data_IF_728135839865
#
_entry.id   IF_728135839865
#
_cell.length_a   1.000
_cell.length_b   1.000
_cell.length_c   1.000
_cell.angle_alpha   90.00
_cell.angle_beta   90.00
_cell.angle_gamma   90.00
#
_symmetry.space_group_name_H-M   'P 1'
#
loop_
_entity.id
_entity.type
_entity.pdbx_description
1 polymer ?
#
# COMPACT_ATOMS: atom_id res chain seq x y z
N UNK A 1 20.75 -10.90 16.37
CA UNK A 1 21.03 -10.85 14.93
C UNK A 1 19.80 -10.24 14.46
N UNK A 2 20.30 -9.38 13.56
CA UNK A 2 19.05 -9.02 13.38
C UNK A 2 18.89 -9.59 11.77
N UNK A 3 17.28 -10.18 11.78
CA UNK A 3 16.40 -11.58 10.33
C UNK A 3 17.20 -10.49 9.11
N UNK A 4 17.36 -11.05 7.78
CA UNK A 4 17.50 -10.63 6.86
C UNK A 4 15.88 -10.05 6.89
N UNK A 5 16.31 -8.76 5.58
CA UNK A 5 14.71 -8.38 5.40
C UNK A 5 14.09 -9.22 4.38
N UNK A 6 12.72 -8.91 4.88
CA UNK A 6 11.86 -9.87 4.56
C UNK A 6 10.17 -9.35 3.95
N UNK A 7 9.67 -10.13 3.23
CA UNK A 7 8.71 -9.67 2.19
C UNK A 7 7.31 -9.22 3.63
N UNK A 8 7.60 -10.47 4.13
CA UNK A 8 6.80 -10.81 5.39
C UNK A 8 6.96 -9.35 6.65
N UNK A 9 8.06 -8.96 6.73
CA UNK A 9 8.54 -7.56 7.33
C UNK A 9 8.01 -6.45 6.75
N UNK A 10 8.33 -6.40 5.67
CA UNK A 10 7.62 -5.16 4.99
C UNK A 10 6.37 -4.69 4.71
N UNK A 11 5.55 -6.61 4.97
CA UNK A 11 3.86 -5.68 4.66
C UNK A 11 3.46 -5.62 5.91
N UNK A 12 4.17 -6.00 7.34
CA UNK A 12 3.57 -6.05 8.74
C UNK A 12 4.07 -4.51 8.95
N UNK A 13 5.31 -4.01 8.49
CA UNK A 13 5.66 -2.72 8.45
C UNK A 13 4.28 -1.47 7.69
N UNK A 14 4.05 -1.81 6.42
CA UNK A 14 2.83 -1.39 5.68
C UNK A 14 1.37 -1.38 6.58
N UNK A 15 0.98 -2.70 7.06
CA UNK A 15 0.09 -2.52 8.11
C UNK A 15 -0.39 -1.92 9.45
N UNK A 16 0.60 -1.89 9.88
CA UNK A 16 1.30 -0.68 11.06
C UNK A 16 1.19 0.52 10.81
N UNK A 17 0.95 1.19 9.52
CA UNK A 17 1.47 2.12 8.98
C UNK A 17 2.77 3.33 8.80
N UNK A 18 3.61 2.15 9.31
CA UNK A 18 5.25 2.46 9.70
C UNK A 18 5.76 2.82 7.60
N UNK A 19 5.05 3.02 7.14
CA UNK A 19 4.99 3.28 5.17
C UNK A 19 6.95 3.71 5.11
N UNK A 20 7.06 4.38 5.82
CA UNK A 20 9.01 4.65 5.66
C UNK A 20 9.83 3.24 5.91
N UNK A 21 9.75 2.80 6.70
CA UNK A 21 10.18 1.30 7.61
C UNK A 21 9.75 0.62 6.33
N UNK A 22 8.64 -0.06 5.83
CA UNK A 22 7.90 -0.38 4.64
C UNK A 22 9.20 -0.83 3.30
N UNK A 23 9.20 0.71 3.32
CA UNK A 23 10.16 1.10 2.04
C UNK A 23 11.34 0.87 2.01
N UNK A 24 12.01 1.35 3.47
CA UNK A 24 13.49 0.39 3.52
C UNK A 24 13.37 -0.67 3.26
N UNK A 25 12.59 -1.87 3.95
CA UNK A 25 12.94 -3.20 3.75
C UNK A 25 12.55 -3.75 2.46
N UNK A 26 11.85 -2.79 1.87
CA UNK A 26 11.41 -3.58 0.46
C UNK A 26 12.42 -3.09 -0.34
N UNK A 27 12.97 -1.84 -0.82
CA UNK A 27 14.07 -1.38 -1.17
C UNK A 27 15.62 -2.63 -1.36
N UNK A 28 16.09 -3.07 0.09
CA UNK A 28 16.81 -3.62 0.22
C UNK A 28 16.27 -4.92 -0.52
N UNK A 29 14.94 -5.59 -0.53
CA UNK A 29 15.01 -6.59 -0.79
C UNK A 29 14.85 -6.37 -2.85
N UNK A 30 14.47 -5.38 -3.41
CA UNK A 30 14.29 -4.72 -4.71
C UNK A 30 15.59 -5.06 -5.04
N UNK A 31 16.94 -4.22 -4.41
CA UNK A 31 18.25 -4.29 -5.33
C UNK A 31 18.82 -5.59 -5.64
N UNK A 32 18.39 -6.72 -4.46
CA UNK A 32 18.97 -8.12 -4.16
C UNK A 32 17.90 -8.75 -5.53
N UNK A 33 16.67 -8.31 -5.94
CA UNK A 33 15.74 -8.96 -6.41
C UNK A 33 16.30 -9.78 -7.65
N UNK A 34 15.47 -10.79 -8.36
CA UNK A 34 15.70 -11.02 -9.65
C UNK A 34 14.77 -9.95 -10.61
N UNK A 35 15.54 -9.93 -12.24
CA UNK A 35 14.84 -8.73 -12.94
C UNK A 35 12.99 -8.66 -12.83
N UNK A 36 12.86 -10.07 -13.13
CA UNK A 36 11.68 -10.34 -13.15
C UNK A 36 10.72 -9.89 -11.95
N UNK A 37 11.21 -9.93 -10.68
CA UNK A 37 10.66 -9.50 -9.55
C UNK A 37 10.76 -8.05 -9.08
N UNK A 38 11.53 -7.17 -9.61
CA UNK A 38 11.76 -6.21 -9.59
C UNK A 38 10.85 -5.30 -9.45
N UNK A 39 9.94 -5.79 -10.43
CA UNK A 39 8.66 -4.31 -10.65
C UNK A 39 7.39 -4.68 -9.18
N UNK A 40 7.50 -6.18 -8.88
CA UNK A 40 6.70 -6.24 -7.36
C UNK A 40 7.60 -5.71 -6.46
N UNK A 41 8.13 -5.98 -6.39
CA UNK A 41 8.98 -5.10 -5.02
C UNK A 41 8.66 -3.70 -4.78
N UNK A 42 8.96 -3.07 -6.50
CA UNK A 42 9.38 -1.67 -6.89
C UNK A 42 7.97 -1.26 -6.62
N UNK A 43 6.54 -1.79 -7.28
CA UNK A 43 5.51 -1.67 -6.76
C UNK A 43 5.00 -1.31 -5.50
N UNK A 44 5.44 -2.52 -4.98
CA UNK A 44 4.65 -2.34 -3.15
C UNK A 44 5.42 -0.95 -2.38
N UNK A 45 6.75 -1.14 -2.51
CA UNK A 45 7.42 0.41 -2.11
C UNK A 45 7.08 1.52 -2.40
N UNK A 46 6.65 1.52 -3.54
CA UNK A 46 6.39 2.84 -4.09
C UNK A 46 4.70 3.49 -3.41
N UNK A 47 4.16 2.10 -2.91
CA UNK A 47 2.54 2.57 -3.02
C UNK A 47 2.96 3.03 -1.16
N UNK A 48 4.00 2.57 -0.54
CA UNK A 48 4.30 2.56 0.84
C UNK A 48 4.65 3.92 0.81
N UNK A 49 6.14 4.70 -0.23
CA UNK A 49 6.44 5.40 0.14
C UNK A 49 5.37 6.56 -0.27
N UNK A 50 4.18 6.76 -1.52
CA UNK A 50 3.41 7.23 -1.55
C UNK A 50 2.58 8.02 -0.54
N UNK A 51 2.30 6.77 -0.14
CA UNK A 51 1.22 6.96 1.35
C UNK A 51 2.17 7.77 2.61
N UNK A 52 3.92 7.86 2.72
CA UNK A 52 4.46 8.53 3.12
C UNK A 52 4.29 10.17 3.17
N UNK A 53 4.60 10.19 1.42
CA UNK A 53 4.27 11.08 0.97
C UNK A 53 3.14 12.20 1.46
N UNK A 54 1.95 11.56 1.28
CA UNK A 54 0.20 11.70 1.28
C UNK A 54 0.04 12.22 3.16
N UNK A 55 1.01 11.56 3.84
CA UNK A 55 1.10 11.76 5.57
C UNK A 55 1.61 13.20 5.85
N UNK A 56 3.04 13.31 4.76
CA UNK A 56 3.69 14.89 5.14
C UNK A 56 2.99 15.99 3.99
N UNK A 57 1.84 15.55 3.45
CA UNK A 57 0.91 16.64 2.63
C UNK A 57 1.50 16.89 1.31
N UNK A 58 2.53 16.04 0.90
CA UNK A 58 3.06 15.73 -0.33
C UNK A 58 2.48 15.75 -1.73
N UNK A 59 1.35 16.37 -1.97
CA UNK A 59 0.47 15.60 -3.13
C UNK A 59 1.24 15.21 -4.45
N UNK A 60 2.17 16.21 -4.62
CA UNK A 60 2.56 15.61 -5.86
C UNK A 60 3.74 14.25 -6.20
N UNK A 61 4.24 14.26 -4.88
CA UNK A 61 5.12 13.14 -4.88
C UNK A 61 4.28 11.83 -4.52
N UNK A 62 3.07 11.90 -3.79
CA UNK A 62 2.30 10.78 -3.69
C UNK A 62 1.46 10.69 -4.61
N UNK A 63 1.20 11.52 -5.79
CA UNK A 63 0.44 11.08 -6.92
C UNK A 63 0.80 10.01 -7.75
N UNK A 64 2.64 10.96 -8.20
CA UNK A 64 3.39 9.99 -8.57
C UNK A 64 3.67 8.54 -8.29
N UNK A 65 3.92 8.73 -7.12
CA UNK A 65 3.89 7.21 -6.30
C UNK A 65 3.32 5.93 -6.69
N UNK A 66 1.94 6.73 -6.22
CA UNK A 66 0.58 5.90 -6.32
C UNK A 66 0.61 5.59 -7.74
N UNK A 67 0.68 6.28 -8.46
CA UNK A 67 0.52 5.89 -9.66
C UNK A 67 0.95 5.27 -10.49
N UNK A 68 2.30 5.16 -10.11
CA UNK A 68 3.91 4.73 -10.75
C UNK A 68 3.92 2.94 -9.88
N UNK A 69 3.18 2.85 -8.74
CA UNK A 69 3.47 1.38 -7.63
C UNK A 69 2.28 0.86 -8.43
N UNK A 70 1.08 1.25 -8.18
CA UNK A 70 -0.19 0.86 -8.88
C UNK A 70 0.23 0.00 -10.48
N UNK A 71 0.72 1.01 -11.09
CA UNK A 71 0.52 0.49 -13.11
C UNK A 71 1.83 -1.06 -12.80
N UNK A 72 2.52 -0.73 -11.39
CA UNK A 72 3.84 -1.74 -11.66
C UNK A 72 3.06 -2.79 -10.94
N UNK A 73 2.24 -3.29 -10.38
CA UNK A 73 1.38 -4.28 -9.93
C UNK A 73 0.31 -4.72 -10.55
N UNK A 74 -0.25 -4.34 -11.32
CA UNK A 74 -0.90 -4.75 -12.42
C UNK A 74 -0.56 -6.35 -13.11
N UNK A 75 0.79 -5.91 -13.93
CA UNK A 75 1.14 -7.24 -14.26
C UNK A 75 1.04 -8.64 -13.27
N UNK A 76 1.03 -8.62 -11.96
CA UNK A 76 1.43 -9.75 -10.48
C UNK A 76 -0.39 -10.11 -9.90
N UNK A 77 -1.31 -9.22 -10.90
CA UNK A 77 -2.77 -9.42 -10.30
C UNK A 77 -3.26 -11.05 -11.03
N UNK A 78 -3.93 -11.86 -9.75
CA UNK A 78 -4.75 -11.50 -8.67
C UNK A 78 -3.62 -11.52 -7.54
N UNK A 79 -2.51 -12.58 -7.36
CA UNK A 79 -1.69 -12.72 -6.34
C UNK A 79 -0.49 -13.26 -7.18
N UNK A 80 0.57 -12.46 -6.12
CA UNK A 80 1.94 -12.67 -5.95
C UNK A 80 2.55 -12.98 -4.80
N UNK A 81 3.61 -13.94 -5.25
CA UNK A 81 4.64 -14.38 -3.95
C UNK A 81 3.77 -14.44 -2.31
N UNK A 82 2.79 -15.06 -2.16
CA UNK A 82 1.61 -14.72 -1.74
C UNK A 82 0.80 -13.85 -0.86
N UNK A 83 1.34 -12.40 -1.86
CA UNK A 83 -0.13 -11.13 -1.53
C UNK A 83 -1.16 -11.23 -1.89
N UNK A 84 -2.15 -10.95 -1.45
CA UNK A 84 -3.52 -10.49 -2.73
C UNK A 84 -3.31 -8.94 -3.59
N UNK A 85 -2.32 -9.37 -5.16
CA UNK A 85 -2.58 -8.40 -5.35
C UNK A 85 -3.16 -7.20 -5.92
N UNK A 86 -4.48 -8.24 -6.47
CA UNK A 86 -5.26 -6.88 -7.01
C UNK A 86 -6.17 -6.33 -5.78
N UNK A 87 -5.94 -6.51 -4.58
CA UNK A 87 -6.84 -5.81 -3.39
C UNK A 87 -6.06 -4.56 -3.68
N UNK A 88 -4.89 -4.91 -3.15
CA UNK A 88 -3.48 -3.96 -3.19
C UNK A 88 -3.41 -2.62 -4.54
N UNK A 89 -3.89 -2.87 -5.53
CA UNK A 89 -4.10 -2.36 -6.41
C UNK A 89 -5.05 -1.85 -6.79
N UNK A 90 -6.67 -2.12 -6.40
CA UNK A 90 -7.65 -1.38 -5.84
C UNK A 90 -7.76 0.25 -4.78
N UNK A 91 -6.69 -1.15 -3.80
CA UNK A 91 -6.79 0.04 -2.99
C UNK A 91 -6.07 1.35 -3.07
N UNK A 92 -4.71 1.23 -3.96
CA UNK A 92 -3.95 2.22 -4.51
C UNK A 92 -4.49 3.24 -5.35
N UNK A 93 -5.41 2.61 -6.48
CA UNK A 93 -5.89 3.54 -7.42
C UNK A 93 -7.46 4.25 -6.76
N UNK A 94 -7.89 3.46 -5.87
CA UNK A 94 -8.72 4.32 -4.70
C UNK A 94 -8.01 5.65 -4.38
N UNK A 95 -6.91 5.59 -3.11
CA UNK A 95 -6.24 6.40 -2.80
C UNK A 95 -5.52 7.94 -3.75
N UNK A 96 -5.26 6.37 -5.03
CA UNK A 96 -4.90 8.02 -5.88
C UNK A 96 -5.78 8.87 -6.78
N UNK A 97 -7.22 8.14 -6.97
CA UNK A 97 -8.35 9.18 -7.28
C UNK A 97 -8.82 10.15 -6.29
N UNK A 98 -8.68 9.64 -4.97
CA UNK A 98 -9.05 10.30 -4.25
C UNK A 98 -8.10 11.66 -3.95
N UNK A 99 -6.77 11.42 -4.06
CA UNK A 99 -5.84 12.48 -3.90
C UNK A 99 -5.88 13.55 -4.96
N UNK A 100 -6.24 12.87 -6.11
CA UNK A 100 -6.55 13.90 -7.72
C UNK A 100 -7.86 14.55 -7.89
N UNK A 101 -8.84 14.16 -7.12
CA UNK A 101 -9.96 14.88 -6.78
C UNK A 101 -9.57 16.00 -5.53
N UNK A 102 -9.37 15.63 -4.95
CA UNK A 102 -9.25 16.64 -4.02
C UNK A 102 -8.31 17.65 -4.16
N UNK A 103 -7.01 17.54 -5.02
CA UNK A 103 -6.31 18.40 -5.48
C UNK A 103 -5.46 19.28 -4.13
N UNK A 104 -4.20 19.56 -4.74
CA UNK A 104 -3.10 19.82 -3.70
C UNK A 104 -3.73 20.94 -2.08
N UNK A 105 -4.81 22.00 -2.39
CA UNK A 105 -5.00 22.52 -1.29
C UNK A 105 -5.99 21.89 -0.41
N UNK A 106 -6.70 20.62 -0.69
CA UNK A 106 -6.82 20.08 0.41
C UNK A 106 -6.29 18.59 0.86
N UNK A 107 -4.94 18.45 0.14
CA UNK A 107 -4.48 17.04 0.50
C UNK A 107 -4.05 16.43 2.51
N UNK A 108 -4.32 17.70 3.23
CA UNK A 108 -4.47 17.75 4.29
C UNK A 108 -5.26 16.85 4.91
N UNK A 109 -6.47 17.16 4.74
CA UNK A 109 -7.85 16.69 4.44
C UNK A 109 -7.90 15.07 4.50
N UNK A 110 -7.37 15.14 3.22
CA UNK A 110 -7.34 13.08 2.82
C UNK A 110 -6.21 12.52 3.85
N UNK A 111 -5.18 13.09 4.02
CA UNK A 111 -3.71 12.77 4.45
C UNK A 111 -4.89 12.29 6.16
N UNK A 112 -5.29 13.39 6.66
CA UNK A 112 -5.90 13.30 7.92
C UNK A 112 -6.83 11.46 8.05
N UNK A 113 -6.91 11.06 6.68
CA UNK A 113 -7.94 9.95 6.64
C UNK A 113 -7.03 8.42 6.46
N UNK A 114 -5.63 8.68 6.48
CA UNK A 114 -5.11 7.50 6.46
C UNK A 114 -4.99 6.79 8.03
N UNK A 115 -4.66 7.41 9.01
CA UNK A 115 -5.02 7.25 10.75
C UNK A 115 -6.28 6.14 10.52
N UNK A 116 -7.25 6.53 10.13
CA UNK A 116 -9.11 5.80 10.57
C UNK A 116 -8.72 4.89 9.28
N UNK A 117 -8.15 4.75 8.57
CA UNK A 117 -8.01 3.50 7.38
C UNK A 117 -6.77 2.71 7.61
N UNK A 118 -6.56 2.97 8.63
CA UNK A 118 -5.66 1.50 9.49
C UNK A 118 -6.39 1.02 10.32
N UNK A 119 -6.37 -0.38 10.20
CA UNK A 119 -6.55 -1.33 10.46
C UNK A 119 -5.61 -2.54 11.51
N UNK A 120 -5.61 -2.25 12.89
CA UNK A 120 -5.08 -3.08 14.03
C UNK A 120 -4.48 -4.46 14.12
N UNK A 121 -5.81 -5.22 13.52
CA UNK A 121 -6.11 -6.93 13.63
C UNK A 121 -6.42 -6.64 12.95
N UNK A 122 -6.38 -7.30 11.66
CA UNK A 122 -7.16 -9.29 11.33
C UNK A 122 -7.57 -9.83 12.37
N UNK A 123 -8.46 -10.31 12.93
CA UNK A 123 -9.03 -11.51 13.10
C UNK A 123 -9.36 -12.07 11.98
N UNK A 124 -9.62 -12.78 11.43
CA UNK A 124 -9.63 -13.81 10.02
C UNK A 124 -10.63 -13.48 9.45
N UNK A 125 -11.49 -12.53 9.44
CA UNK A 125 -12.96 -12.03 8.90
C UNK A 125 -12.99 -11.13 8.14
N UNK A 126 -12.40 -10.24 8.44
CA UNK A 126 -12.04 -8.83 7.35
C UNK A 126 -12.07 -8.93 5.86
N UNK A 127 -13.25 -8.83 5.43
CA UNK A 127 -13.01 -8.24 4.11
C UNK A 127 -12.19 -7.30 3.10
N UNK A 128 -11.48 -7.73 2.22
CA UNK A 128 -11.04 -6.80 1.54
C UNK A 128 -11.96 -5.37 1.31
N UNK A 129 -12.69 -5.74 1.06
CA UNK A 129 -14.32 -4.56 0.96
C UNK A 129 -14.49 -3.72 2.16
N UNK A 130 -13.72 -3.27 3.37
CA UNK A 130 -14.07 -2.45 4.18
C UNK A 130 -13.32 -1.22 3.55
N UNK A 131 -14.26 -0.43 3.88
CA UNK A 131 -14.10 1.20 3.62
C UNK A 131 -14.11 1.88 5.10
N UNK A 132 -13.48 3.37 4.86
CA UNK A 132 -14.00 4.35 5.73
C UNK A 132 -14.86 5.55 5.05
N UNK A 133 -15.53 5.85 5.61
CA UNK A 133 -16.58 7.21 5.34
C UNK A 133 -15.20 8.39 5.18
N UNK A 134 -15.19 9.24 4.46
CA UNK A 134 -14.45 10.64 4.21
C UNK A 134 -15.23 11.15 3.58
N UNK A 135 -15.07 12.91 3.94
CA UNK A 135 -15.54 13.36 2.86
C UNK A 135 -15.01 14.97 3.42
N UNK A 136 -14.85 16.20 2.81
CA UNK A 136 -14.28 17.05 2.69
C UNK A 136 -15.43 18.28 1.40
N UNK A 137 -15.72 19.42 1.85
CA UNK A 137 -16.04 20.01 0.98
C UNK A 137 -17.53 19.71 -0.32
N UNK A 138 -18.56 18.89 0.75
CA UNK A 138 -19.68 18.09 0.12
C UNK A 138 -19.38 17.01 -0.75
N UNK A 139 -17.67 16.94 -1.14
CA UNK A 139 -17.39 15.46 -1.34
C UNK A 139 -17.51 14.46 -0.61
N UNK A 140 -17.99 13.34 -0.69
CA UNK A 140 -18.08 11.95 0.20
C UNK A 140 -17.96 11.25 -0.81
N UNK A 141 -16.10 10.45 -0.29
CA UNK A 141 -15.64 8.66 -0.76
C UNK A 141 -16.03 7.88 0.01
N UNK A 142 -15.83 6.83 0.03
CA UNK A 142 -15.31 5.50 0.23
C UNK A 142 -14.12 4.91 0.30
N UNK A 143 -13.11 5.37 1.34
CA UNK A 143 -11.73 5.10 1.11
C UNK A 143 -11.45 3.61 1.28
N UNK A 144 -10.92 2.87 0.55
CA UNK A 144 -10.36 1.60 1.35
C UNK A 144 -9.74 1.46 2.03
N UNK A 145 -9.43 0.45 3.01
CA UNK A 145 -8.79 0.20 4.19
C UNK A 145 -7.18 0.25 4.23
N UNK A 146 -5.97 0.75 4.64
CA UNK A 146 -4.86 0.71 4.46
C UNK A 146 -4.48 -0.38 4.94
N UNK A 147 -4.64 -1.56 4.10
CA UNK A 147 -3.58 -3.32 4.33
C UNK A 147 -3.52 -4.22 3.38
N UNK A 148 -2.08 -4.90 3.29
CA UNK A 148 -1.97 -5.76 2.49
C UNK A 148 -2.35 -6.84 2.97
N UNK A 149 -3.35 -7.70 2.05
CA UNK A 149 -3.15 -9.38 2.76
C UNK A 149 -2.01 -10.07 1.81
N UNK A 150 -1.85 -10.90 2.97
CA UNK A 150 -0.86 -11.54 2.36
C UNK A 150 -0.78 -13.10 2.98
N UNK A 151 -1.01 -14.48 2.43
CA UNK A 151 -0.45 -15.46 3.13
C UNK A 151 0.57 -16.09 3.25
N UNK A 152 0.61 -16.67 3.85
CA UNK A 152 2.03 -17.64 3.69
C UNK A 152 2.22 -18.97 2.73
N UNK A 153 2.66 -18.87 1.88
CA UNK A 153 3.00 -20.16 0.68
C UNK A 153 2.05 -21.40 1.77
N UNK A 154 1.96 -22.31 0.56
CA UNK A 154 1.75 -23.29 1.19
C UNK A 154 2.97 -24.39 1.51
N UNK A 155 3.32 -24.98 2.46
CA UNK A 155 4.39 -25.32 2.63
C UNK A 155 4.73 -26.20 1.58
N UNK A 156 6.18 -26.14 0.82
CA UNK A 156 6.38 -27.07 -0.19
C UNK A 156 6.73 -28.28 0.41
N UNK A 157 5.59 -29.53 -0.16
CA UNK A 157 5.32 -30.53 0.64
C UNK A 157 6.85 -31.42 -0.14
N UNK A 158 7.75 -32.48 0.78
CA UNK A 158 9.15 -32.52 0.42
C UNK A 158 8.94 -33.40 -1.13
#
# INVERSE_FOLDING_TARGET
>A
MESAPSLVTGITLFNQGDYYACHDVLEAIWMEAKTQEKPFYQGILQIAVGLYHLGNHNWRGASILLGEGVNRLRPFEPTYAGVAVAPLVDCGWAWLTALQQVGPDQVAALAAAIAPAQVDDITASTSTQQTIAWSVNNQALSLPVLYIQHHSPPASSP
#
